data_IF_082866896872
#
_entry.id   IF_082866896872
#
_cell.length_a   1.000
_cell.length_b   1.000
_cell.length_c   1.000
_cell.angle_alpha   90.00
_cell.angle_beta   90.00
_cell.angle_gamma   90.00
#
_symmetry.space_group_name_H-M   'P 1'
#
loop_
_entity.id
_entity.type
_entity.pdbx_description
1 polymer ?
#
# COMPACT_ATOMS: atom_id res chain seq x y z
N UNK A 1 26.99 -10.72 -4.16
CA UNK A 1 25.68 -11.62 -4.12
C UNK A 1 25.10 -10.54 -4.03
N UNK A 2 23.86 -10.68 -5.19
CA UNK A 2 22.78 -9.87 -4.99
C UNK A 2 21.63 -10.21 -3.71
N UNK A 3 21.62 -8.82 -2.81
CA UNK A 3 20.82 -9.15 -1.94
C UNK A 3 19.81 -9.79 -1.64
N UNK A 4 19.21 -10.52 -0.73
CA UNK A 4 18.29 -11.08 -0.24
C UNK A 4 17.29 -10.09 -0.73
N UNK A 5 16.41 -10.27 -1.58
CA UNK A 5 14.68 -9.31 -2.10
C UNK A 5 14.04 -9.86 -1.09
N UNK A 6 13.34 -8.71 -0.47
CA UNK A 6 11.81 -9.32 0.24
C UNK A 6 11.30 -10.11 -0.54
N UNK A 7 10.86 -11.15 -0.47
CA UNK A 7 9.68 -12.10 -0.50
C UNK A 7 8.59 -11.84 0.72
N UNK A 8 8.15 -10.93 0.88
CA UNK A 8 6.84 -10.74 1.99
C UNK A 8 5.95 -11.05 0.55
N UNK A 9 4.25 -11.56 1.33
CA UNK A 9 2.99 -11.62 0.79
C UNK A 9 2.44 -10.11 0.84
N UNK A 10 2.29 -9.45 0.15
CA UNK A 10 1.90 -7.50 -0.04
C UNK A 10 0.14 -7.80 0.47
N UNK A 11 -0.20 -7.37 1.54
CA UNK A 11 -1.55 -7.20 1.62
C UNK A 11 -1.94 -6.39 0.49
N UNK A 12 -3.36 -6.06 0.92
CA UNK A 12 -4.44 -5.55 0.28
C UNK A 12 -3.67 -3.86 -0.19
N UNK A 13 -3.60 -3.19 1.03
CA UNK A 13 -3.34 -1.96 0.88
C UNK A 13 -2.11 -1.54 0.26
N UNK A 14 -0.33 -2.46 0.69
CA UNK A 14 0.53 -2.58 0.19
C UNK A 14 0.73 -3.11 -1.02
N UNK A 15 -0.26 -4.19 -1.55
CA UNK A 15 -0.14 -4.26 -3.01
C UNK A 15 -1.04 -2.70 -3.96
N UNK A 16 -1.60 -1.84 -3.55
CA UNK A 16 -2.03 -0.65 -4.16
C UNK A 16 -1.39 -0.10 -4.13
N UNK A 17 -0.04 0.21 -2.94
CA UNK A 17 1.02 1.33 -2.84
C UNK A 17 1.82 0.62 -4.10
N UNK A 18 2.07 -0.46 -4.18
CA UNK A 18 3.36 -0.64 -5.45
C UNK A 18 2.54 -0.89 -6.60
N UNK A 19 1.23 -0.97 -6.89
CA UNK A 19 0.34 -0.90 -8.29
C UNK A 19 0.57 0.87 -8.43
N UNK A 20 0.42 1.32 -7.89
CA UNK A 20 0.31 3.02 -8.15
C UNK A 20 1.53 3.44 -8.02
N UNK A 21 2.84 3.00 -7.21
CA UNK A 21 4.26 3.13 -7.97
C UNK A 21 4.97 2.91 -8.97
N UNK A 22 4.18 1.65 -9.33
CA UNK A 22 4.69 1.27 -10.32
C UNK A 22 4.26 1.67 -11.95
N UNK A 23 3.20 1.60 -11.29
CA UNK A 23 2.32 2.56 -12.82
C UNK A 23 2.66 3.93 -12.81
N UNK A 24 3.39 4.59 -11.50
CA UNK A 24 3.78 5.97 -12.58
C UNK A 24 3.43 7.23 -11.61
N UNK A 25 2.04 6.72 -11.23
CA UNK A 25 1.16 7.79 -10.46
C UNK A 25 1.80 8.49 -9.51
N UNK A 26 2.55 8.07 -8.20
CA UNK A 26 3.51 8.48 -7.52
C UNK A 26 4.49 9.71 -7.51
N UNK A 27 4.87 9.01 -9.02
CA UNK A 27 5.89 10.40 -9.51
C UNK A 27 5.37 11.07 -10.35
N UNK A 28 4.15 10.70 -10.91
CA UNK A 28 3.73 11.96 -11.43
C UNK A 28 2.83 12.95 -10.39
N UNK A 29 2.75 12.42 -8.92
CA UNK A 29 2.22 13.17 -8.77
C UNK A 29 3.33 14.07 -8.12
N UNK A 30 4.18 13.76 -7.06
CA UNK A 30 5.70 14.32 -7.01
C UNK A 30 5.56 15.81 -8.03
N UNK A 31 6.13 15.46 -9.03
CA UNK A 31 6.61 15.97 -10.16
C UNK A 31 5.82 17.20 -10.59
N UNK A 32 3.94 17.02 -10.63
CA UNK A 32 3.23 17.94 -10.50
C UNK A 32 2.59 18.71 -9.49
N UNK A 33 2.68 18.26 -8.31
CA UNK A 33 2.36 18.61 -7.04
C UNK A 33 0.74 18.31 -7.05
N UNK A 34 0.79 17.14 -7.76
CA UNK A 34 -0.99 16.85 -7.65
C UNK A 34 -1.79 16.21 -7.46
N UNK A 35 -2.70 15.99 -6.61
CA UNK A 35 -3.21 14.47 -6.15
C UNK A 35 -3.90 13.86 -7.46
N UNK A 36 -3.15 12.70 -7.25
CA UNK A 36 -3.26 11.76 -7.97
C UNK A 36 -3.99 10.19 -7.43
N UNK A 37 -4.88 9.32 -8.49
CA UNK A 37 -5.54 8.38 -8.32
C UNK A 37 -4.77 7.36 -8.80
N UNK A 38 -4.15 6.37 -8.75
CA UNK A 38 -4.30 4.87 -9.24
C UNK A 38 -5.05 3.92 -9.15
N UNK A 39 -6.05 3.52 -10.04
CA UNK A 39 -6.68 2.10 -9.75
C UNK A 39 -6.25 0.46 -10.30
N UNK A 40 -5.75 0.24 -9.95
CA UNK A 40 -4.86 -1.34 -10.73
C UNK A 40 -5.72 -1.92 -10.76
N UNK A 41 -6.31 -2.30 -11.78
CA UNK A 41 -7.43 -3.55 -12.37
C UNK A 41 -6.89 -4.86 -12.57
N UNK A 42 -6.91 -5.78 -11.91
CA UNK A 42 -6.10 -7.17 -12.64
C UNK A 42 -7.04 -8.33 -12.77
N UNK A 43 -6.98 -9.00 -12.36
CA UNK A 43 -7.76 -10.27 -12.51
C UNK A 43 -8.91 -10.47 -11.56
N UNK A 44 -8.78 -10.64 -10.24
CA UNK A 44 -9.80 -10.89 -9.18
C UNK A 44 -9.69 -9.66 -8.51
N UNK A 45 -9.07 -8.19 -8.62
CA UNK A 45 -9.13 -7.41 -7.63
C UNK A 45 -8.77 -6.11 -8.30
N UNK A 46 -9.64 -5.13 -7.87
CA UNK A 46 -9.23 -3.48 -8.38
C UNK A 46 -8.40 -2.58 -6.90
N UNK A 47 -7.27 -2.11 -7.15
CA UNK A 47 -6.62 -2.13 -5.92
C UNK A 47 -6.10 -0.11 -6.04
N UNK A 48 -6.73 0.45 -5.39
CA UNK A 48 -6.70 2.31 -5.02
C UNK A 48 -5.74 2.32 -4.37
N UNK A 49 -4.64 3.59 -4.78
CA UNK A 49 -3.42 4.40 -4.18
C UNK A 49 -4.05 5.51 -4.68
N UNK A 50 -4.48 6.49 -3.43
CA UNK A 50 -4.12 8.08 -3.61
C UNK A 50 -2.62 8.86 -3.31
N UNK A 51 -2.34 9.20 -4.43
CA UNK A 51 -0.72 10.30 -3.64
C UNK A 51 -1.25 11.59 -3.92
N UNK A 52 -0.40 12.47 -2.86
CA UNK A 52 -0.40 13.62 -3.19
C UNK A 52 1.01 14.65 -2.75
N UNK A 53 1.13 14.78 -3.84
CA UNK A 53 2.85 15.56 -4.19
C UNK A 53 3.78 14.56 -3.74
N UNK A 54 3.50 13.03 -4.44
CA UNK A 54 4.52 12.05 -3.92
C UNK A 54 4.26 11.00 -2.80
N UNK A 55 3.22 11.68 -1.68
CA UNK A 55 2.87 10.99 -0.52
C UNK A 55 1.74 10.30 -0.57
N UNK A 56 2.14 9.32 -0.34
CA UNK A 56 0.57 7.83 0.01
C UNK A 56 -0.46 8.87 0.60
N UNK A 57 -1.68 9.18 0.34
CA UNK A 57 -2.64 9.51 1.27
C UNK A 57 -3.50 8.58 1.66
N UNK A 58 -4.05 7.56 0.67
CA UNK A 58 -4.92 6.59 0.51
C UNK A 58 -4.95 5.27 0.06
N UNK A 59 -5.31 4.60 0.74
CA UNK A 59 -5.87 3.07 -0.09
C UNK A 59 -6.81 2.24 0.26
N UNK A 60 -7.51 1.22 -1.07
CA UNK A 60 -8.90 0.72 -0.97
C UNK A 60 -8.58 -0.40 -2.20
N UNK A 61 -8.94 -1.66 -1.19
CA UNK A 61 -9.27 -3.04 -2.16
C UNK A 61 -10.59 -3.01 -2.48
N UNK A 62 -11.32 -3.80 -3.71
CA UNK A 62 -11.86 -3.84 -4.46
C UNK A 62 -11.86 -5.43 -4.68
N UNK A 63 -13.13 -6.22 -4.66
CA UNK A 63 -12.98 -8.19 -5.18
C UNK A 63 -13.60 -7.90 -6.79
N UNK A 64 -12.99 -6.80 -7.14
CA UNK A 64 -13.71 -6.84 -8.74
C UNK A 64 -12.40 -6.86 -9.67
N UNK A 65 -12.73 -7.55 -10.86
CA UNK A 65 -11.78 -7.41 -11.54
C UNK A 65 -12.00 -8.53 -13.36
N UNK A 66 -11.07 -8.76 -13.90
CA UNK A 66 -11.14 -9.19 -15.34
C UNK A 66 -11.75 -10.67 -15.15
N UNK A 67 -11.07 -11.31 -14.59
CA UNK A 67 -10.87 -12.84 -14.55
C UNK A 67 -12.15 -13.55 -13.05
N UNK A 68 -12.61 -13.23 -12.62
CA UNK A 68 -14.10 -13.29 -11.71
C UNK A 68 -15.26 -13.91 -12.19
N UNK A 69 -15.30 -13.47 -13.65
CA UNK A 69 -15.97 -14.86 -14.92
C UNK A 69 -14.75 -15.39 -15.63
N UNK A 70 -14.93 -16.48 -15.55
CA UNK A 70 -13.71 -17.42 -16.73
C UNK A 70 -14.55 -17.87 -17.98
N UNK A 71 -14.42 -17.69 -19.24
CA UNK A 71 -15.08 -17.97 -20.71
C UNK A 71 -14.10 -18.79 -21.43
N UNK A 72 -14.63 -19.18 -22.56
CA UNK A 72 -14.28 -19.83 -23.34
C UNK A 72 -14.42 -19.01 -24.12
N UNK A 73 -12.97 -19.11 -25.17
CA UNK A 73 -13.14 -18.55 -26.64
C UNK A 73 -14.17 -18.00 -27.20
N UNK A 74 -15.70 -18.65 -27.37
CA UNK A 74 -17.17 -18.28 -27.88
C UNK A 74 -17.91 -17.24 -26.49
N UNK A 75 -17.05 -17.30 -25.75
CA UNK A 75 -17.83 -17.01 -24.43
C UNK A 75 -18.74 -17.19 -23.67
N UNK A 76 -18.99 -18.40 -23.91
CA UNK A 76 -19.56 -19.22 -22.59
C UNK A 76 -18.70 -19.08 -21.00
N UNK A 77 -19.15 -18.76 -20.03
CA UNK A 77 -19.13 -18.41 -18.74
C UNK A 77 -18.51 -19.97 -18.53
N UNK A 78 -17.56 -20.54 -17.65
CA UNK A 78 -17.05 -21.39 -17.20
C UNK A 78 -16.91 -21.53 -15.59
N UNK A 79 -16.75 -20.68 -15.36
CA UNK A 79 -16.13 -20.33 -13.81
C UNK A 79 -16.82 -19.06 -13.48
N UNK A 80 -17.89 -19.09 -12.71
CA UNK A 80 -18.16 -17.60 -11.73
C UNK A 80 -17.08 -17.87 -10.10
N UNK A 81 -16.43 -17.32 -9.59
CA UNK A 81 -15.66 -16.77 -8.64
C UNK A 81 -16.95 -16.21 -7.43
N UNK A 82 -16.25 -16.23 -6.49
CA UNK A 82 -17.27 -16.39 -5.27
C UNK A 82 -17.86 -14.51 -5.24
N UNK A 83 -16.99 -13.57 -5.41
CA UNK A 83 -17.44 -11.85 -5.70
C UNK A 83 -18.36 -11.99 -6.73
N UNK A 84 -17.92 -12.54 -8.16
CA UNK A 84 -18.79 -12.08 -9.22
C UNK A 84 -20.33 -12.88 -9.05
N UNK A 85 -19.71 -14.14 -8.08
CA UNK A 85 -21.60 -14.67 -8.00
C UNK A 85 -22.74 -13.34 -7.19
N UNK A 86 -21.93 -12.66 -6.40
CA UNK A 86 -22.81 -11.18 -5.31
C UNK A 86 -23.32 -10.32 -6.61
N UNK A 87 -22.58 -10.21 -7.66
CA UNK A 87 -22.55 -9.30 -8.72
C UNK A 87 -23.31 -10.03 -10.00
N UNK A 88 -24.07 -11.36 -9.97
CA UNK A 88 -25.04 -11.97 -10.81
C UNK A 88 -26.03 -11.74 -10.25
N UNK A 89 -26.17 -11.97 -8.67
CA UNK A 89 -27.24 -12.41 -7.76
C UNK A 89 -27.98 -10.94 -7.62
N UNK A 90 -27.49 -9.74 -7.66
CA UNK A 90 -27.66 -8.53 -7.56
C UNK A 90 -28.48 -8.01 -9.21
N UNK A 91 -28.07 -8.84 -10.23
CA UNK A 91 -28.20 -8.53 -11.77
C UNK A 91 -29.32 -9.42 -12.01
N UNK A 92 -29.37 -10.70 -11.95
CA UNK A 92 -30.66 -11.50 -12.12
C UNK A 92 -31.06 -12.26 -10.73
N UNK A 93 -31.20 -12.15 -9.49
CA UNK A 93 -31.81 -12.40 -8.52
C UNK A 93 -31.51 -13.96 -8.86
N UNK A 94 -31.05 -14.75 -8.62
CA UNK A 94 -30.44 -16.12 -8.86
C UNK A 94 -31.38 -16.80 -10.27
N UNK A 95 -32.00 -16.58 -10.93
CA UNK A 95 -32.57 -16.60 -12.13
C UNK A 95 -32.30 -17.33 -13.20
N UNK A 96 -30.23 -17.16 -13.01
CA UNK A 96 -29.67 -18.11 -14.12
C UNK A 96 -28.78 -18.35 -13.39
N UNK A 97 -28.45 -19.58 -14.38
CA UNK A 97 -26.93 -20.47 -13.87
C UNK A 97 -25.83 -19.73 -14.80
N UNK A 98 -24.77 -20.18 -14.31
CA UNK A 98 -23.43 -19.47 -15.31
C UNK A 98 -23.97 -20.03 -16.66
N UNK A 99 -24.13 -21.03 -16.83
CA UNK A 99 -24.08 -21.84 -18.45
C UNK A 99 -25.20 -21.24 -18.79
N UNK A 100 -26.41 -20.42 -18.50
CA UNK A 100 -27.22 -19.55 -19.14
C UNK A 100 -27.08 -18.80 -19.51
N UNK A 101 -26.00 -17.99 -18.90
CA UNK A 101 -25.34 -16.79 -19.37
C UNK A 101 -25.24 -15.90 -20.96
N UNK A 102 -25.91 -15.50 -21.44
CA UNK A 102 -25.68 -14.71 -22.95
C UNK A 102 -24.48 -14.03 -23.00
N UNK A 103 -24.29 -13.63 -23.77
CA UNK A 103 -23.10 -12.10 -24.48
C UNK A 103 -23.62 -11.00 -23.77
N UNK A 104 -25.03 -10.71 -23.67
CA UNK A 104 -25.59 -9.50 -23.19
C UNK A 104 -25.73 -9.54 -21.46
N UNK A 105 -25.53 -10.44 -21.19
CA UNK A 105 -25.82 -10.78 -19.61
C UNK A 105 -24.71 -10.49 -19.26
N UNK A 106 -23.43 -11.04 -19.87
CA UNK A 106 -21.83 -11.30 -19.29
C UNK A 106 -21.46 -9.30 -19.48
N UNK A 107 -22.02 -8.53 -20.57
CA UNK A 107 -21.75 -7.14 -20.93
C UNK A 107 -22.26 -6.52 -19.18
N UNK A 108 -23.46 -6.85 -19.50
CA UNK A 108 -24.29 -6.16 -18.02
C UNK A 108 -23.48 -6.24 -17.06
N UNK A 109 -22.55 -7.26 -16.86
CA UNK A 109 -22.25 -7.99 -15.31
C UNK A 109 -20.19 -7.03 -15.80
N UNK A 110 -19.89 -7.11 -16.83
CA UNK A 110 -18.55 -6.17 -17.23
C UNK A 110 -19.43 -4.73 -16.75
N UNK A 111 -20.64 -4.54 -16.82
CA UNK A 111 -20.69 -2.64 -17.14
C UNK A 111 -21.15 -2.56 -15.73
N UNK A 112 -21.54 -3.54 -14.94
CA UNK A 112 -21.94 -3.22 -13.32
C UNK A 112 -20.97 -3.35 -12.46
N UNK A 113 -19.51 -4.51 -13.13
CA UNK A 113 -18.41 -4.18 -12.28
C UNK A 113 -17.61 -2.98 -12.19
N UNK A 114 -17.95 -2.20 -13.34
CA UNK A 114 -17.25 -1.25 -13.90
C UNK A 114 -17.69 0.04 -13.18
N UNK A 115 -19.00 0.08 -12.78
CA UNK A 115 -19.84 0.98 -12.10
C UNK A 115 -19.18 1.05 -10.89
N UNK A 116 -18.88 -0.57 -10.03
CA UNK A 116 -18.49 -0.66 -8.78
C UNK A 116 -16.91 -0.17 -8.91
N UNK A 117 -16.55 -0.22 -9.80
CA UNK A 117 -14.90 0.59 -9.38
C UNK A 117 -15.19 1.76 -9.23
N UNK A 118 -16.08 2.37 -9.89
CA UNK A 118 -16.23 4.23 -9.83
C UNK A 118 -17.24 4.52 -9.12
N UNK A 119 -17.73 3.70 -8.48
CA UNK A 119 -18.42 3.97 -6.79
C UNK A 119 -17.85 4.31 -5.76
N UNK A 120 -16.06 3.30 -6.01
CA UNK A 120 -14.92 3.15 -4.91
C UNK A 120 -14.46 4.42 -4.90
N UNK A 121 -13.96 5.02 -6.26
CA UNK A 121 -13.67 6.47 -6.80
C UNK A 121 -14.10 7.45 -5.95
N UNK A 122 -15.21 7.88 -6.07
CA UNK A 122 -16.31 8.69 -5.83
C UNK A 122 -16.21 8.44 -4.00
N UNK A 123 -16.13 7.23 -3.30
CA UNK A 123 -16.29 7.45 -2.03
C UNK A 123 -18.14 7.52 -1.75
N UNK A 124 -18.57 6.31 -2.98
CA UNK A 124 -19.64 6.62 -2.52
C UNK A 124 -20.17 4.84 -2.69
N UNK A 125 -19.70 3.74 -1.72
CA UNK A 125 -19.83 2.57 -2.78
C UNK A 125 -21.08 2.20 -2.06
N UNK A 126 -21.89 1.56 -3.16
CA UNK A 126 -23.36 1.16 -2.85
C UNK A 126 -23.52 -0.29 -2.27
N UNK A 127 -24.21 -0.64 -1.32
CA UNK A 127 -24.64 -1.96 -0.43
C UNK A 127 -23.32 -3.09 -0.86
N UNK A 128 -23.59 -3.24 -2.53
CA UNK A 128 -22.96 -4.52 -2.84
C UNK A 128 -21.51 -4.01 -2.94
N UNK A 129 -21.12 -2.79 -3.29
CA UNK A 129 -19.78 -2.49 -3.04
C UNK A 129 -18.85 -2.40 -1.68
N UNK A 130 -19.93 -2.45 -0.57
CA UNK A 130 -18.93 -2.73 0.86
C UNK A 130 -19.01 -4.21 0.94
N UNK A 131 -19.83 -5.45 0.34
CA UNK A 131 -19.77 -6.18 0.68
C UNK A 131 -19.00 -6.95 -0.42
N UNK A 132 -18.13 -6.44 -1.05
CA UNK A 132 -16.96 -6.61 -2.21
C UNK A 132 -15.55 -6.01 -1.54
N UNK A 133 -15.79 -5.30 -1.15
CA UNK A 133 -14.87 -4.06 -0.50
C UNK A 133 -14.18 -4.96 0.56
N UNK A 134 -12.45 -5.47 0.41
CA UNK A 134 -11.40 -6.39 1.13
C UNK A 134 -10.76 -5.52 2.18
N UNK A 135 -10.88 -4.28 2.12
CA UNK A 135 -10.26 -3.12 3.06
C UNK A 135 -11.57 -1.97 3.29
N UNK A 136 -11.16 -0.70 4.29
CA UNK A 136 -11.95 -0.05 4.18
C UNK A 136 -11.95 0.76 2.92
N UNK A 137 -13.07 1.33 2.45
CA UNK A 137 -13.38 2.55 1.48
C UNK A 137 -12.71 3.71 1.89
N UNK A 138 -12.27 4.16 0.42
CA UNK A 138 -11.46 5.56 0.58
C UNK A 138 -12.06 6.55 0.91
N UNK A 139 -11.40 7.16 2.10
CA UNK A 139 -11.78 8.61 3.15
C UNK A 139 -12.76 9.29 2.79
N UNK A 140 -12.92 10.00 2.12
CA UNK A 140 -13.05 10.76 0.88
C UNK A 140 -13.47 10.99 -0.41
N UNK A 141 -14.57 11.86 -1.10
CA UNK A 141 -14.37 12.01 -2.37
C UNK A 141 -13.43 13.14 -2.75
N UNK A 142 -12.26 12.62 -3.38
CA UNK A 142 -11.38 13.58 -3.78
C UNK A 142 -11.09 13.81 -4.96
N UNK A 143 -10.91 15.38 -4.88
CA UNK A 143 -10.38 16.00 -6.47
C UNK A 143 -9.43 15.46 -7.15
N UNK A 144 -9.67 14.28 -7.87
CA UNK A 144 -7.98 14.33 -8.19
C UNK A 144 -7.52 15.03 -10.16
N UNK A 145 -6.73 15.36 -9.81
CA UNK A 145 -5.68 15.84 -10.93
C UNK A 145 -5.51 14.90 -12.14
N UNK A 146 -5.38 13.82 -11.87
CA UNK A 146 -5.35 12.80 -12.79
C UNK A 146 -5.49 11.36 -12.01
N UNK A 147 -5.85 10.50 -12.85
CA UNK A 147 -6.18 9.43 -12.86
C UNK A 147 -5.94 8.32 -13.45
N UNK A 148 -4.91 7.27 -13.00
CA UNK A 148 -4.64 6.23 -13.65
C UNK A 148 -4.87 4.97 -13.71
N UNK A 149 -5.31 4.47 -14.38
CA UNK A 149 -5.55 2.95 -14.91
C UNK A 149 -4.58 2.16 -15.25
N UNK A 150 -4.29 0.98 -14.46
CA UNK A 150 -2.78 -0.02 -14.05
C UNK A 150 -3.55 -1.39 -14.42
N UNK A 151 -2.53 -2.11 -14.72
CA UNK A 151 -3.36 -3.83 -14.54
C UNK A 151 -3.56 -4.33 -15.75
N UNK A 152 -4.02 -5.57 -15.71
CA UNK A 152 -4.47 -6.42 -16.98
C UNK A 152 -5.86 -5.69 -18.32
N UNK A 153 -7.06 -4.90 -17.10
CA UNK A 153 -7.70 -3.85 -17.72
C UNK A 153 -7.24 -2.66 -18.15
N UNK A 154 -6.68 -2.29 -17.22
CA UNK A 154 -5.46 -1.11 -18.01
C UNK A 154 -5.27 -1.22 -19.35
N UNK A 155 -4.44 -2.31 -19.44
CA UNK A 155 -3.61 -2.96 -20.44
C UNK A 155 -4.74 -2.67 -21.41
N UNK A 156 -6.05 -3.08 -21.35
CA UNK A 156 -7.00 -3.68 -22.48
C UNK A 156 -7.49 -1.88 -23.13
N UNK A 157 -7.56 -1.13 -22.02
CA UNK A 157 -8.06 0.21 -22.27
C UNK A 157 -7.07 1.01 -22.85
N UNK A 158 -5.73 0.53 -23.26
CA UNK A 158 -4.56 1.08 -23.43
C UNK A 158 -4.36 0.81 -24.39
N UNK A 159 -4.37 -0.17 -25.16
CA UNK A 159 -4.28 -1.32 -26.70
C UNK A 159 -5.66 -2.08 -26.67
N UNK A 160 -6.42 -1.46 -27.31
CA UNK A 160 -7.41 -1.62 -27.25
C UNK A 160 -6.92 -2.92 -28.53
N UNK A 161 -7.67 -4.23 -28.26
CA UNK A 161 -7.69 -5.49 -29.60
C UNK A 161 -9.04 -5.10 -30.74
N UNK A 162 -8.66 -5.99 -31.89
CA UNK A 162 -10.00 -6.11 -32.48
C UNK A 162 -10.69 -7.41 -32.40
N UNK A 163 -9.44 -8.61 -31.25
CA UNK A 163 -9.71 -9.94 -30.98
C UNK A 163 -10.85 -10.06 -30.36
N UNK A 164 -11.38 -11.07 -30.07
CA UNK A 164 -12.43 -11.58 -29.36
C UNK A 164 -12.30 -11.20 -28.07
N UNK A 165 -13.53 -10.58 -27.38
CA UNK A 165 -13.78 -10.05 -26.60
C UNK A 165 -13.50 -10.55 -25.24
N UNK A 166 -13.46 -12.37 -25.43
CA UNK A 166 -13.24 -13.75 -24.67
C UNK A 166 -11.38 -13.82 -24.72
N UNK A 167 -10.81 -13.42 -25.23
CA UNK A 167 -8.94 -13.73 -25.70
C UNK A 167 -7.97 -14.21 -24.68
N UNK A 168 -8.54 -13.93 -23.31
CA UNK A 168 -7.96 -14.20 -22.32
C UNK A 168 -8.52 -15.05 -21.44
N UNK A 169 -9.36 -15.53 -21.96
CA UNK A 169 -10.13 -16.85 -21.10
C UNK A 169 -11.12 -16.18 -20.19
N UNK A 170 -11.42 -14.88 -20.33
CA UNK A 170 -12.11 -13.96 -19.26
C UNK A 170 -12.96 -12.72 -19.73
N UNK A 171 -13.41 -12.04 -19.04
CA UNK A 171 -14.43 -10.92 -19.16
C UNK A 171 -13.39 -10.02 -19.20
N UNK A 172 -12.23 -9.84 -18.96
CA UNK A 172 -11.41 -8.30 -18.70
C UNK A 172 -10.96 -7.45 -20.54
N UNK A 173 -11.38 -7.35 -21.30
CA UNK A 173 -11.80 -6.85 -22.18
C UNK A 173 -13.17 -6.17 -22.41
N UNK A 174 -14.19 -6.61 -21.75
CA UNK A 174 -15.66 -6.50 -21.95
C UNK A 174 -15.31 -5.28 -20.61
N UNK A 175 -14.34 -5.26 -20.00
CA UNK A 175 -14.36 -4.99 -18.17
C UNK A 175 -13.78 -4.00 -18.59
N UNK A 176 -12.84 -3.16 -19.34
CA UNK A 176 -11.85 -2.53 -19.93
C UNK A 176 -12.91 -1.58 -20.65
N UNK A 177 -13.51 -1.78 -21.79
CA UNK A 177 -14.53 -1.33 -22.80
C UNK A 177 -15.89 -0.32 -21.59
N UNK A 178 -15.91 -1.32 -20.61
CA UNK A 178 -17.36 -0.78 -19.80
C UNK A 178 -16.95 0.95 -19.18
N UNK A 179 -15.21 0.29 -18.30
CA UNK A 179 -14.48 1.20 -17.40
C UNK A 179 -14.39 2.75 -18.35
N UNK A 180 -13.43 2.07 -19.29
CA UNK A 180 -13.27 3.73 -20.44
C UNK A 180 -14.48 4.24 -20.33
N UNK A 181 -15.82 3.73 -21.27
CA UNK A 181 -17.10 4.19 -21.20
C UNK A 181 -17.35 5.15 -20.03
N UNK A 182 -17.92 4.65 -18.77
CA UNK A 182 -17.82 5.63 -17.54
C UNK A 182 -16.97 6.40 -17.09
N UNK A 183 -16.16 6.73 -17.02
CA UNK A 183 -14.56 7.24 -17.00
C UNK A 183 -14.63 8.58 -17.94
N UNK A 184 -14.93 8.31 -19.14
CA UNK A 184 -14.94 9.05 -20.34
C UNK A 184 -16.41 9.89 -20.25
N UNK A 185 -17.85 9.74 -20.39
CA UNK A 185 -18.93 9.75 -19.22
C UNK A 185 -18.37 11.19 -18.10
N UNK A 186 -18.24 10.67 -17.37
CA UNK A 186 -17.64 11.05 -16.20
C UNK A 186 -16.56 12.54 -16.31
N UNK A 187 -16.34 12.60 -17.61
CA UNK A 187 -15.16 13.18 -17.74
C UNK A 187 -13.69 13.93 -16.67
N UNK A 188 -13.64 12.26 -16.28
CA UNK A 188 -12.50 11.92 -15.33
C UNK A 188 -11.30 12.65 -16.22
N UNK A 189 -10.01 12.77 -15.13
CA UNK A 189 -8.39 12.94 -15.87
C UNK A 189 -7.97 11.73 -16.30
N UNK A 190 -8.33 11.41 -16.86
CA UNK A 190 -7.81 9.51 -17.41
C UNK A 190 -6.43 10.10 -17.90
N UNK A 191 -4.84 9.26 -17.31
CA UNK A 191 -4.17 9.37 -17.89
C UNK A 191 -3.40 7.93 -18.15
N UNK A 192 -2.73 7.92 -19.27
CA UNK A 192 -1.65 6.46 -19.87
C UNK A 192 -0.82 6.77 -18.71
N UNK A 193 -0.59 5.63 -18.23
CA UNK A 193 0.64 5.26 -17.08
C UNK A 193 1.88 5.49 -18.62
N UNK A 194 2.77 5.75 -18.06
CA UNK A 194 4.33 5.11 -18.62
C UNK A 194 4.72 4.14 -18.53
N UNK A 195 4.28 2.67 -18.05
CA UNK A 195 4.57 1.62 -18.29
C UNK A 195 3.61 1.02 -17.60
N UNK A 196 2.99 0.10 -18.82
CA UNK A 196 1.51 -0.34 -18.50
C UNK A 196 1.99 -2.20 -18.15
N UNK A 197 1.98 -3.28 -19.18
CA UNK A 197 2.27 -4.25 -18.68
C UNK A 197 3.17 -4.44 -17.97
N UNK A 198 3.87 -4.24 -17.44
CA UNK A 198 4.64 -4.25 -16.10
C UNK A 198 5.34 -3.04 -15.26
N UNK A 199 4.76 -3.17 -14.02
CA UNK A 199 5.41 -2.33 -13.39
C UNK A 199 6.93 -2.82 -12.95
N UNK A 200 7.64 -2.40 -13.76
CA UNK A 200 9.62 -2.41 -13.90
C UNK A 200 9.57 -1.19 -12.86
N UNK A 201 9.70 -1.60 -11.92
CA UNK A 201 10.16 -0.49 -10.77
C UNK A 201 11.83 -0.37 -10.96
N UNK A 202 12.04 0.84 -11.40
CA UNK A 202 13.87 1.01 -11.66
C UNK A 202 13.65 1.63 -10.89
N UNK A 203 14.08 0.69 -9.62
CA UNK A 203 14.06 1.77 -8.82
C UNK A 203 14.72 0.42 -7.05
N UNK A 204 14.83 -0.79 -7.60
CA UNK A 204 15.33 -2.12 -6.76
C UNK A 204 16.95 -1.64 -5.98
N UNK A 205 16.70 -0.68 -5.03
CA UNK A 205 17.90 -0.31 -4.38
C UNK A 205 18.12 -0.83 -2.82
N UNK A 206 19.04 -1.59 -2.88
CA UNK A 206 19.64 -1.82 -0.94
C UNK A 206 21.07 -1.55 -1.10
N UNK A 207 20.65 -0.47 -0.23
CA UNK A 207 22.15 0.46 0.33
C UNK A 207 22.31 -0.31 1.78
N UNK A 208 23.71 -0.62 1.75
CA UNK A 208 24.04 -1.13 3.32
C UNK A 208 24.66 0.50 3.80
N UNK A 209 24.81 0.57 5.06
CA UNK A 209 25.07 1.62 5.52
C UNK A 209 25.68 1.27 7.22
N UNK A 210 26.73 1.31 7.56
CA UNK A 210 27.18 1.37 9.00
C UNK A 210 26.89 2.18 9.92
N UNK A 211 26.15 1.81 10.91
CA UNK A 211 25.85 3.64 12.00
C UNK A 211 26.87 3.11 13.01
N UNK A 212 27.42 4.23 13.58
CA UNK A 212 28.41 4.63 15.14
C UNK A 212 27.17 3.76 16.16
N UNK A 213 28.01 3.22 16.60
CA UNK A 213 27.46 3.02 17.67
C UNK A 213 27.29 4.56 19.02
N UNK A 214 28.06 5.59 18.65
CA UNK A 214 27.91 6.44 19.56
C UNK A 214 26.33 7.46 19.13
N UNK A 215 26.20 7.20 17.93
CA UNK A 215 24.62 8.29 17.67
C UNK A 215 23.36 7.19 17.82
N UNK A 216 23.80 5.99 17.75
CA UNK A 216 22.26 4.97 17.83
C UNK A 216 22.50 4.75 19.21
N UNK A 217 20.85 4.55 19.61
CA UNK A 217 20.33 3.94 20.77
C UNK A 217 20.58 2.23 21.03
N UNK A 218 21.22 0.80 20.92
CA UNK A 218 20.61 -0.02 21.19
C UNK A 218 20.74 -0.82 22.28
N UNK A 219 19.25 -1.13 22.58
CA UNK A 219 19.40 -2.40 23.69
C UNK A 219 18.49 -3.37 23.07
N UNK A 220 18.81 -3.67 22.24
CA UNK A 220 18.25 -4.97 21.84
C UNK A 220 19.54 -5.74 21.63
N UNK A 221 19.74 -6.97 22.04
CA UNK A 221 20.65 -8.31 22.07
C UNK A 221 20.13 -9.24 21.12
N UNK A 222 18.69 -9.57 20.58
CA UNK A 222 18.26 -10.24 19.86
C UNK A 222 19.41 -11.23 18.57
N UNK A 223 18.47 -11.97 17.59
CA UNK A 223 18.93 -12.07 16.67
C UNK A 223 19.15 -10.93 15.38
N UNK A 224 19.65 -11.27 14.24
CA UNK A 224 19.28 -10.53 13.35
C UNK A 224 18.00 -10.00 12.75
N UNK A 225 17.89 -9.00 12.56
CA UNK A 225 16.31 -8.60 12.26
C UNK A 225 16.29 -8.60 10.78
N UNK A 226 15.26 -9.30 10.25
CA UNK A 226 15.38 -9.04 8.28
C UNK A 226 13.72 -8.73 8.06
N UNK A 227 13.93 -7.88 6.72
CA UNK A 227 12.47 -7.56 6.30
C UNK A 227 11.79 -6.85 7.33
N UNK A 228 12.54 -6.03 7.84
CA UNK A 228 11.67 -4.99 9.27
C UNK A 228 11.13 -4.43 8.01
N UNK A 229 9.68 -4.25 7.97
CA UNK A 229 8.79 -3.23 7.08
C UNK A 229 9.20 -1.42 7.80
N UNK A 230 9.29 -0.78 7.28
CA UNK A 230 9.21 0.81 8.02
C UNK A 230 7.68 1.69 7.81
N UNK A 231 7.86 1.95 9.03
CA UNK A 231 6.29 2.67 8.94
C UNK A 231 6.24 3.92 9.12
N UNK A 232 6.08 5.01 8.03
CA UNK A 232 5.79 6.15 7.63
C UNK A 232 4.59 6.97 8.52
N UNK A 233 4.86 7.43 9.55
CA UNK A 233 3.06 8.50 9.96
C UNK A 233 2.84 9.04 8.84
N UNK A 234 1.51 9.16 8.53
CA UNK A 234 1.10 10.28 7.15
C UNK A 234 0.62 11.34 7.90
N UNK A 235 2.53 11.93 8.78
CA UNK A 235 1.75 13.37 8.82
C UNK A 235 2.92 14.27 8.82
N UNK A 236 3.10 15.46 9.05
CA UNK A 236 4.28 17.09 9.17
C UNK A 236 4.14 17.09 10.57
N UNK A 237 5.73 16.97 11.25
CA UNK A 237 5.54 17.72 12.32
C UNK A 237 4.76 18.83 12.29
N UNK A 238 4.96 19.97 12.08
CA UNK A 238 4.10 21.24 12.09
C UNK A 238 2.48 20.71 12.29
N UNK A 239 2.02 19.74 11.95
CA UNK A 239 0.56 19.65 12.36
C UNK A 239 0.48 18.61 13.75
N UNK A 240 1.46 18.67 14.40
CA UNK A 240 2.12 17.70 15.50
C UNK A 240 1.00 18.46 16.59
N UNK A 241 0.10 17.44 17.51
CA UNK A 241 -0.79 17.70 18.88
C UNK A 241 -0.11 16.51 19.59
N UNK A 242 -0.18 16.63 20.46
CA UNK A 242 -0.19 14.93 21.67
C UNK A 242 -1.29 13.90 21.07
N UNK A 243 -0.39 12.86 20.94
CA UNK A 243 -1.18 11.86 20.40
C UNK A 243 -1.31 11.62 18.84
N UNK A 244 -0.38 12.66 17.92
CA UNK A 244 -0.90 12.63 16.57
C UNK A 244 0.24 11.78 16.14
N UNK A 245 1.16 11.20 16.82
CA UNK A 245 1.98 10.43 16.02
C UNK A 245 1.71 8.77 16.57
N UNK A 246 1.23 8.81 17.52
CA UNK A 246 0.20 7.96 18.05
C UNK A 246 -0.94 7.20 16.87
N UNK A 247 -1.22 8.29 16.81
CA UNK A 247 -2.71 7.98 15.56
C UNK A 247 -2.07 7.43 14.50
N UNK A 248 -1.14 8.71 13.55
CA UNK A 248 -0.85 7.95 12.41
C UNK A 248 0.48 6.82 12.60
N UNK A 249 1.13 6.64 13.54
CA UNK A 249 1.65 5.08 13.48
C UNK A 249 0.39 4.07 13.90
N UNK A 250 -0.97 4.05 13.72
CA UNK A 250 -1.98 2.78 13.96
C UNK A 250 -2.47 2.71 12.28
N UNK A 251 -2.55 4.00 11.88
CA UNK A 251 -2.92 4.00 10.62
C UNK A 251 -2.03 3.59 9.89
N UNK A 252 -1.14 4.06 10.13
CA UNK A 252 0.47 3.03 9.28
C UNK A 252 0.51 1.62 9.43
N UNK A 253 0.34 1.05 10.19
CA UNK A 253 0.31 -0.23 10.95
C UNK A 253 -0.81 -0.88 10.17
N UNK A 254 -1.70 -0.27 10.39
CA UNK A 254 -2.98 -0.40 9.05
C UNK A 254 -2.77 -0.48 8.03
N UNK A 255 -2.34 -0.13 7.02
CA UNK A 255 -2.09 0.36 6.00
C UNK A 255 -0.59 -0.59 5.36
N UNK A 256 -0.46 -1.13 5.99
CA UNK A 256 0.51 -2.37 6.39
C UNK A 256 -0.23 -3.34 6.09
N UNK A 257 -0.92 -3.81 6.65
CA UNK A 257 -1.87 -5.21 7.02
C UNK A 257 -0.50 -5.89 8.19
N UNK A 258 -0.46 -4.91 9.11
CA UNK A 258 0.11 -5.48 9.94
C UNK A 258 -0.35 -5.67 11.59
N UNK A 259 -0.19 -6.26 12.26
CA UNK A 259 -0.93 -6.39 14.10
C UNK A 259 0.49 -6.01 14.31
N UNK A 260 0.04 -4.17 15.36
CA UNK A 260 1.00 -4.05 16.01
C UNK A 260 1.62 -4.59 17.62
N UNK A 261 0.47 -5.62 17.77
CA UNK A 261 0.87 -6.61 19.24
C UNK A 261 1.76 -7.73 18.65
N UNK A 262 1.98 -8.19 17.53
CA UNK A 262 2.73 -8.87 17.32
C UNK A 262 2.89 -9.63 16.20
N UNK A 263 3.56 -8.38 15.27
CA UNK A 263 4.51 -8.35 13.92
C UNK A 263 5.05 -7.60 14.38
N UNK A 264 6.77 -8.15 13.90
CA UNK A 264 7.64 -6.92 13.52
C UNK A 264 7.79 -5.84 12.72
N UNK A 265 7.98 -4.52 13.16
CA UNK A 265 8.51 -3.35 12.48
C UNK A 265 9.12 -2.19 12.91
N UNK A 266 9.38 -1.35 11.91
CA UNK A 266 10.03 -0.26 12.69
C UNK A 266 9.28 0.93 12.43
N UNK A 267 9.08 2.12 12.94
CA UNK A 267 8.54 3.32 13.11
C UNK A 267 9.52 4.32 12.72
N UNK A 268 9.10 4.91 11.42
CA UNK A 268 9.69 6.35 11.07
C UNK A 268 8.94 7.84 11.86
N UNK A 269 10.36 8.57 11.93
CA UNK A 269 9.96 9.51 12.37
C UNK A 269 9.22 10.69 11.37
N UNK A 270 9.09 11.36 11.62
CA UNK A 270 8.96 12.61 10.58
C UNK A 270 9.77 13.94 10.29
N UNK A 271 10.35 13.51 9.06
CA UNK A 271 11.83 14.15 9.19
C UNK A 271 12.07 15.94 8.88
N UNK A 272 10.62 16.42 9.50
CA UNK A 272 10.82 17.84 9.58
C UNK A 272 10.94 17.96 11.36
N UNK A 273 10.81 16.66 12.04
CA UNK A 273 11.10 16.83 13.52
C UNK A 273 12.21 18.23 13.94
N UNK A 274 11.49 18.96 14.81
CA UNK A 274 12.52 20.11 14.97
C UNK A 274 13.76 19.65 16.43
N UNK A 275 15.02 20.07 16.28
CA UNK A 275 15.75 19.65 17.22
C UNK A 275 16.04 20.42 18.38
N UNK A 276 14.86 19.76 19.38
CA UNK A 276 14.89 20.70 20.71
C UNK A 276 14.58 19.44 21.74
N UNK A 277 15.27 19.54 23.03
CA UNK A 277 14.90 19.35 23.77
C UNK A 277 13.44 18.44 23.84
N UNK A 278 12.96 19.65 24.24
CA UNK A 278 10.61 19.57 24.82
C UNK A 278 10.44 18.48 23.40
N UNK A 279 11.17 18.62 22.29
CA UNK A 279 11.06 17.33 21.14
C UNK A 279 10.82 16.60 20.99
N UNK A 280 12.66 16.42 21.51
CA UNK A 280 13.23 14.42 21.86
C UNK A 280 12.00 13.92 23.03
N UNK A 281 11.62 14.52 23.94
CA UNK A 281 10.80 14.21 25.13
C UNK A 281 9.41 14.20 24.29
N UNK A 282 9.05 14.78 23.86
CA UNK A 282 7.39 14.55 23.09
C UNK A 282 7.37 13.29 22.37
N UNK A 283 8.25 13.30 21.55
CA UNK A 283 8.02 12.03 20.47
C UNK A 283 8.95 10.68 21.51
N UNK A 284 9.43 10.43 22.47
CA UNK A 284 9.71 9.79 23.39
C UNK A 284 8.48 9.50 24.09
N UNK A 285 7.47 10.19 24.52
CA UNK A 285 6.01 9.99 25.38
C UNK A 285 5.11 9.24 24.11
N UNK A 286 5.14 10.08 22.87
CA UNK A 286 4.24 9.08 21.53
C UNK A 286 4.64 7.71 21.41
N UNK A 287 5.87 7.42 21.68
CA UNK A 287 6.56 6.02 21.22
C UNK A 287 6.47 5.22 22.11
N UNK A 288 6.45 5.89 23.73
CA UNK A 288 5.54 5.18 24.72
C UNK A 288 4.13 4.72 25.01
N UNK A 289 3.24 5.72 24.87
CA UNK A 289 2.04 5.72 24.46
C UNK A 289 1.31 4.44 23.25
N UNK A 290 2.28 4.50 21.93
CA UNK A 290 1.94 3.80 20.72
C UNK A 290 2.24 2.40 21.66
N UNK A 291 3.94 2.26 22.19
CA UNK A 291 3.84 0.94 22.53
C UNK A 291 3.10 0.52 23.56
N UNK A 292 2.17 1.22 24.50
CA UNK A 292 1.15 0.68 25.69
C UNK A 292 0.06 0.18 25.17
N UNK A 293 -0.51 1.31 23.59
CA UNK A 293 -1.74 0.69 23.56
C UNK A 293 -1.95 -0.42 22.62
N UNK A 294 -0.69 -1.38 22.68
CA UNK A 294 -1.10 -2.82 22.04
C UNK A 294 -0.88 -3.87 23.49
N UNK A 295 -0.93 -4.84 23.41
CA UNK A 295 -0.16 -5.97 23.56
C UNK A 295 0.97 -6.30 23.78
N UNK A 296 1.91 -6.78 24.85
CA UNK A 296 2.92 -6.70 25.09
C UNK A 296 3.66 -7.79 24.09
N UNK A 297 4.13 -6.80 22.98
CA UNK A 297 4.89 -7.72 21.86
C UNK A 297 6.05 -8.34 22.23
N UNK A 298 6.59 -9.30 21.59
CA UNK A 298 7.89 -10.42 22.06
C UNK A 298 8.99 -9.43 20.73
N UNK A 299 8.83 -8.60 19.93
CA UNK A 299 9.57 -7.75 19.12
C UNK A 299 10.42 -6.93 19.80
N UNK A 300 11.80 -6.28 19.46
CA UNK A 300 11.78 -4.78 20.12
C UNK A 300 11.33 -3.86 19.42
N UNK A 301 11.00 -2.66 20.17
CA UNK A 301 10.25 -1.48 19.94
C UNK A 301 11.60 -1.00 18.43
N UNK A 302 11.43 -0.49 17.55
CA UNK A 302 12.57 0.17 16.48
C UNK A 302 12.15 1.53 16.39
N UNK A 303 12.58 2.47 16.04
CA UNK A 303 12.22 3.75 15.55
C UNK A 303 13.53 4.36 14.72
N UNK A 304 13.03 4.60 14.13
CA UNK A 304 14.38 5.21 12.61
C UNK A 304 13.82 6.90 12.25
N UNK A 305 15.32 7.48 12.21
CA UNK A 305 14.83 8.70 12.29
C UNK A 305 16.19 9.08 11.21
N UNK A 306 16.01 10.44 10.66
CA UNK A 306 16.98 10.86 9.08
C UNK A 306 17.90 11.80 10.32
N UNK A 307 17.28 12.44 11.31
CA UNK A 307 18.45 13.35 12.21
C UNK A 307 19.23 12.63 12.92
N UNK A 308 19.83 13.36 13.53
CA UNK A 308 21.34 12.77 14.30
C UNK A 308 20.46 12.92 15.82
N UNK A 309 19.57 12.46 16.20
CA UNK A 309 18.54 12.63 17.63
C UNK A 309 18.70 11.15 18.49
N UNK A 310 18.94 10.27 17.79
CA UNK A 310 18.57 8.93 17.70
C UNK A 310 19.07 8.35 19.58
N UNK A 311 19.89 8.45 19.96
CA UNK A 311 20.51 8.63 21.73
C UNK A 311 19.69 9.58 22.27
N UNK A 312 19.22 10.68 21.63
CA UNK A 312 18.46 11.22 23.13
C UNK A 312 17.16 11.08 23.13
N UNK A 313 16.47 10.64 21.74
CA UNK A 313 15.17 9.85 22.22
C UNK A 313 15.18 8.45 22.73
N UNK A 314 16.73 7.74 22.58
CA UNK A 314 16.18 6.09 23.27
C UNK A 314 16.42 6.13 24.75
N UNK A 315 17.66 7.48 24.66
CA UNK A 315 17.77 7.65 26.81
C UNK A 315 16.36 8.19 27.28
N UNK A 316 15.74 8.84 26.74
CA UNK A 316 13.95 9.02 27.61
C UNK A 316 13.46 8.22 27.30
N UNK A 317 13.33 7.73 26.03
CA UNK A 317 12.55 6.74 26.08
C UNK A 317 12.48 5.00 27.26
N UNK A 318 13.86 4.80 26.77
CA UNK A 318 14.49 3.54 27.71
C UNK A 318 13.72 3.32 29.17
N UNK A 319 14.04 5.08 29.64
CA UNK A 319 13.04 5.18 31.40
C UNK A 319 11.72 5.28 31.15
N UNK A 320 10.79 5.29 30.30
CA UNK A 320 9.90 4.99 29.93
C UNK A 320 9.13 3.74 29.42
N UNK A 321 9.76 3.13 29.46
CA UNK A 321 9.50 1.35 28.85
C UNK A 321 10.35 0.67 29.56
N UNK A 322 10.40 0.33 31.00
CA UNK A 322 11.60 -0.63 31.47
C UNK A 322 10.94 -2.01 31.43
N UNK A 323 12.17 -2.95 30.92
CA UNK A 323 11.97 -4.47 30.42
C UNK A 323 11.78 -4.11 28.76
N UNK A 324 11.13 -3.55 27.94
CA UNK A 324 10.77 -3.63 26.67
C UNK A 324 12.43 -3.12 25.95
N UNK A 325 12.85 -4.43 24.98
CA UNK A 325 13.93 -3.88 23.75
C UNK A 325 13.62 -2.76 22.86
N UNK A 326 14.43 -2.10 23.32
CA UNK A 326 14.58 -0.85 22.43
C UNK A 326 15.77 -0.65 21.07
N UNK A 327 15.40 0.00 20.36
CA UNK A 327 16.56 0.84 19.24
C UNK A 327 16.03 1.49 18.73
N UNK A 328 16.88 2.55 18.81
CA UNK A 328 16.45 3.84 17.74
C UNK A 328 17.43 4.06 17.03
N UNK A 329 17.43 4.11 15.16
CA UNK A 329 18.40 4.14 14.57
C UNK A 329 17.91 5.76 13.86
N UNK A 330 19.26 6.77 13.83
CA UNK A 330 19.26 7.46 13.09
C UNK A 330 19.89 8.12 12.25
N UNK A 331 20.33 8.71 11.36
CA UNK A 331 20.51 9.27 10.20
C UNK A 331 20.36 8.03 9.18
N UNK A 332 19.34 7.50 9.34
CA UNK A 332 18.55 6.29 8.34
C UNK A 332 17.78 7.11 7.57
N UNK A 333 18.03 7.07 6.23
CA UNK A 333 16.62 7.65 5.27
C UNK A 333 16.05 6.37 4.25
N UNK A 334 14.63 6.72 4.49
CA UNK A 334 13.53 5.58 4.35
C UNK A 334 12.51 6.00 3.81
N UNK A 335 11.89 5.69 2.49
CA UNK A 335 10.90 6.12 2.18
C UNK A 335 9.46 4.98 2.73
N UNK A 336 8.04 5.33 2.38
CA UNK A 336 6.75 4.48 2.47
C UNK A 336 7.55 3.28 1.60
N UNK A 337 7.26 1.98 2.21
CA UNK A 337 7.68 0.37 1.40
C UNK A 337 8.86 -0.08 1.43
N UNK A 338 9.64 0.90 2.04
CA UNK A 338 11.16 0.42 2.38
C UNK A 338 11.33 -0.42 3.71
N UNK A 339 12.42 -1.25 3.74
CA UNK A 339 11.98 -2.66 5.12
C UNK A 339 13.88 -2.61 5.36
N UNK A 340 14.41 -3.16 6.54
CA UNK A 340 15.37 -2.91 7.19
C UNK A 340 15.71 -4.18 7.12
N UNK A 341 17.18 -4.26 7.01
CA UNK A 341 17.99 -5.72 7.50
C UNK A 341 18.76 -4.67 8.38
N UNK A 342 18.86 -5.20 9.99
CA UNK A 342 19.24 -4.79 11.45
C UNK A 342 20.13 -5.85 11.51
N UNK A 343 21.72 -6.12 11.48
CA UNK A 343 23.00 -7.01 11.88
C UNK A 343 22.74 -6.61 13.03
N UNK A 344 23.39 -7.83 13.37
CA UNK A 344 24.27 -7.90 14.87
C UNK A 344 24.99 -6.88 15.42
N UNK A 345 25.24 -6.24 16.32
CA UNK A 345 26.00 -5.15 16.87
C UNK A 345 27.32 -5.94 16.87
N UNK A 346 28.17 -4.93 16.69
CA UNK A 346 30.08 -5.40 16.72
C UNK A 346 30.34 -4.57 17.87
N UNK A 347 31.55 -4.79 18.46
CA UNK A 347 32.23 -3.86 19.08
C UNK A 347 31.72 -3.92 20.57
N UNK A 348 30.88 -4.36 21.52
CA UNK A 348 30.39 -3.95 22.74
C UNK A 348 29.31 -2.65 22.74
N UNK A 349 28.70 -2.72 21.58
CA UNK A 349 27.30 -1.69 20.85
C UNK A 349 28.10 -0.84 20.24
N UNK A 350 29.34 -0.71 19.70
CA UNK A 350 29.92 0.51 19.26
C UNK A 350 29.77 0.43 17.41
N UNK A 351 29.21 -1.10 16.73
CA UNK A 351 28.84 -0.34 15.34
C UNK A 351 27.60 -1.66 15.05
N UNK A 352 26.65 -0.77 14.57
CA UNK A 352 25.61 -1.47 14.08
C UNK A 352 24.94 -1.30 12.02
N UNK A 353 25.40 -2.62 11.62
CA UNK A 353 25.28 -2.55 10.07
C UNK A 353 23.58 -2.53 10.08
N UNK A 354 23.29 -1.77 8.88
CA UNK A 354 22.20 -1.71 8.49
C UNK A 354 21.72 -1.84 6.89
N UNK A 355 20.94 -2.55 6.44
CA UNK A 355 20.50 -2.48 4.68
C UNK A 355 19.07 -1.91 4.58
N UNK A 356 19.12 -0.42 4.31
CA UNK A 356 17.96 -0.45 3.54
C UNK A 356 17.61 -0.70 2.42
N UNK A 357 16.30 -1.67 2.18
CA UNK A 357 15.81 -2.10 0.65
C UNK A 357 14.50 -1.52 0.34
N UNK A 358 14.45 -1.06 -0.20
CA UNK A 358 13.90 -0.77 -1.54
C UNK A 358 12.80 -1.92 -2.15
N UNK A 359 11.48 -2.35 -1.89
CA UNK A 359 10.72 -2.76 -2.73
C UNK A 359 11.52 -3.25 -4.02
N UNK A 360 11.24 -4.47 -4.08
CA UNK A 360 11.64 -4.75 -5.72
C UNK A 360 11.53 -5.88 -5.77
N UNK A 361 10.14 -6.29 -6.64
CA UNK A 361 10.06 -7.51 -7.29
C UNK A 361 10.25 -8.35 -8.15
N UNK A 362 10.66 -9.30 -8.10
CA UNK A 362 11.20 -10.06 -9.05
C UNK A 362 9.41 -10.27 -10.40
N UNK A 363 9.83 -10.83 -11.61
CA UNK A 363 8.89 -11.02 -12.48
C UNK A 363 8.11 -11.93 -11.79
#
# INVERSE_FOLDING_TARGET
GLGDFVVATAGPHLESVIAGRGSGAAEYSEKNMARVLNIDVGGGTSNYAVFESGRLVDTACLNVGGHLLQTREDGQVTVVHPPAALVLRELFQDTKTSAQLDAQDVQRVAERMAQLIVEVLEAQPSALAQQLLMTAPLRSAYRFDAVFISGGVGECMLHPSTQSPYRFGDIGPLLALALQQLLDTKALPVHAPAQTLRATVIGAGAHTLTLSGSTVWNKYQGPVLRNVPVLHPRMAWRAYRPGALVAAWQEAVQSHDLDAGTDLYALALPPDIPLTCQTVWQVALELQAFSRSHAPSVHPLIAVTPQDVGKAIGMELFRLIPGRSLLVLDEVHTREGDYLDIGKSYFNGGTLPITVKSLAFPH
#
